data_IF_441278977008
#
_entry.id   IF_441278977008
#
_cell.length_a   1.000
_cell.length_b   1.000
_cell.length_c   1.000
_cell.angle_alpha   90.00
_cell.angle_beta   90.00
_cell.angle_gamma   90.00
#
_symmetry.space_group_name_H-M   'P 1'
#
loop_
_entity.id
_entity.type
_entity.pdbx_description
1 polymer ?
#
# COMPACT_ATOMS: atom_id res chain seq x y z
N UNK A 1 -8.00 4.07 6.69
CA UNK A 1 -7.33 3.64 5.11
C UNK A 1 -6.32 3.56 4.79
N UNK A 2 -5.39 4.54 5.84
CA UNK A 2 -3.74 3.98 4.90
C UNK A 2 -3.27 2.65 5.55
N UNK A 3 -3.67 2.04 6.28
CA UNK A 3 -3.57 0.52 6.76
C UNK A 3 -3.75 -0.24 5.85
N UNK A 4 -4.81 -0.01 5.22
CA UNK A 4 -5.07 -1.25 4.03
C UNK A 4 -4.65 -1.10 2.87
N UNK A 5 -3.99 0.13 2.54
CA UNK A 5 -3.17 0.67 0.95
C UNK A 5 -1.96 0.13 1.34
N UNK A 6 -1.16 0.20 2.22
CA UNK A 6 -0.13 -0.37 2.90
C UNK A 6 0.35 -1.61 2.82
N UNK A 7 -0.73 -2.29 3.38
CA UNK A 7 -1.05 -4.11 3.79
C UNK A 7 -1.02 -4.24 2.15
N UNK A 8 -1.82 -3.60 1.26
CA UNK A 8 -2.11 -4.58 -0.13
C UNK A 8 -0.71 -3.48 -1.03
N UNK A 9 -0.29 -2.54 -0.62
CA UNK A 9 1.65 -2.56 -1.91
C UNK A 9 2.31 -3.79 -0.96
N UNK A 10 1.76 -3.90 0.14
CA UNK A 10 3.33 -5.07 0.61
C UNK A 10 2.77 -6.65 0.04
N UNK A 11 1.51 -6.56 0.32
CA UNK A 11 1.58 -8.17 -0.32
C UNK A 11 1.69 -8.58 -2.01
N UNK A 12 2.59 -7.65 -2.46
CA UNK A 12 2.77 -7.70 -3.86
C UNK A 12 3.98 -8.29 -4.21
N UNK A 13 4.25 -9.65 -4.65
CA UNK A 13 5.60 -10.00 -5.25
C UNK A 13 6.47 -9.47 -5.70
N UNK A 14 6.44 -8.77 -6.03
CA UNK A 14 7.60 -6.87 -7.09
C UNK A 14 7.60 -6.28 -5.72
N UNK A 15 6.85 -6.22 -4.61
CA UNK A 15 7.24 -4.97 -3.48
C UNK A 15 7.96 -5.47 -2.62
N UNK A 16 9.32 -4.69 -2.60
CA UNK A 16 10.19 -5.06 -1.52
C UNK A 16 10.11 -4.28 -0.62
N UNK A 17 9.66 -2.69 -0.29
CA UNK A 17 10.06 -1.59 0.48
C UNK A 17 9.18 -0.56 -0.41
N UNK A 18 7.60 -0.15 0.12
CA UNK A 18 7.41 1.09 -0.54
C UNK A 18 7.65 2.18 0.58
N UNK A 19 7.77 3.58 -0.23
CA UNK A 19 8.55 5.10 0.23
C UNK A 19 7.20 5.48 0.55
N UNK A 20 6.86 6.08 1.94
CA UNK A 20 5.99 6.94 2.83
C UNK A 20 6.41 8.32 2.82
N UNK A 21 5.46 8.79 2.53
CA UNK A 21 5.20 10.54 2.72
C UNK A 21 4.75 10.84 3.97
N UNK A 22 4.83 11.14 5.07
CA UNK A 22 4.12 11.58 6.34
C UNK A 22 4.53 12.78 6.74
N UNK A 23 3.72 13.90 7.23
CA UNK A 23 3.32 14.76 8.11
C UNK A 23 3.02 15.02 9.33
N UNK A 24 2.32 13.57 9.83
CA UNK A 24 1.63 13.83 11.34
C UNK A 24 2.28 12.35 11.91
N UNK A 25 2.74 12.32 13.55
CA UNK A 25 3.37 10.94 14.03
C UNK A 25 1.89 10.08 14.39
N UNK A 26 0.64 10.38 13.83
CA UNK A 26 -0.06 9.40 13.88
C UNK A 26 -0.03 8.61 12.68
N UNK A 27 -0.05 9.33 11.65
CA UNK A 27 0.11 8.32 10.11
C UNK A 27 1.28 7.38 10.33
N UNK A 28 2.35 7.49 11.23
CA UNK A 28 4.08 7.09 11.06
C UNK A 28 3.52 5.63 12.00
N UNK A 29 2.52 6.20 13.11
CA UNK A 29 2.10 4.88 13.61
C UNK A 29 1.48 3.81 12.83
N UNK A 30 0.02 3.67 12.05
CA UNK A 30 -0.66 3.58 11.57
C UNK A 30 0.58 2.36 10.32
N UNK A 31 1.39 3.34 10.13
CA UNK A 31 2.14 2.96 8.80
C UNK A 31 2.86 1.31 9.34
N UNK A 32 3.69 1.83 10.19
CA UNK A 32 3.94 0.57 11.11
C UNK A 32 3.36 -0.65 11.77
N UNK A 33 1.89 -0.39 11.94
CA UNK A 33 0.89 -1.36 12.15
C UNK A 33 0.66 -2.29 10.92
N UNK A 34 0.88 -1.66 10.04
CA UNK A 34 0.38 -2.08 8.57
C UNK A 34 1.47 -2.86 8.04
N UNK A 35 2.59 -3.32 8.55
CA UNK A 35 3.27 -4.07 8.14
C UNK A 35 2.70 -5.46 8.52
N UNK A 36 2.27 -5.41 9.75
CA UNK A 36 1.80 -6.92 10.44
C UNK A 36 0.30 -7.16 10.26
N UNK A 37 -0.10 -6.18 9.32
CA UNK A 37 -1.71 -6.47 8.56
C UNK A 37 -1.52 -7.20 7.09
N UNK A 38 -2.29 -8.71 7.28
CA UNK A 38 -2.95 -9.16 6.12
C UNK A 38 -4.20 -9.10 5.60
N UNK A 39 -3.90 -8.84 4.48
CA UNK A 39 -4.92 -9.20 3.32
C UNK A 39 -5.48 -10.34 3.11
N UNK A 40 -6.62 -10.47 3.14
CA UNK A 40 -7.33 -12.13 2.42
C UNK A 40 -6.96 -12.04 0.71
N UNK A 41 -6.85 -13.24 0.35
CA UNK A 41 -6.75 -13.41 -0.97
C UNK A 41 -8.03 -12.59 -1.63
N UNK A 42 -8.85 -12.77 -1.42
CA UNK A 42 -10.28 -12.28 -1.56
C UNK A 42 -10.36 -10.59 -1.37
N UNK A 43 -9.97 -10.56 -0.22
CA UNK A 43 -9.81 -8.92 -0.51
C UNK A 43 -8.68 -8.08 -1.52
N UNK A 44 -7.48 -8.80 -1.30
CA UNK A 44 -6.96 -8.64 -2.77
C UNK A 44 -7.05 -8.12 -3.77
N UNK A 45 -7.65 -9.44 -4.29
CA UNK A 45 -8.39 -9.55 -5.84
C UNK A 45 -9.22 -8.57 -5.74
N UNK A 46 -10.34 -8.48 -4.85
CA UNK A 46 -10.90 -7.15 -4.64
C UNK A 46 -10.84 -5.68 -5.31
N UNK A 47 -9.37 -5.18 -4.50
CA UNK A 47 -8.48 -4.53 -5.07
C UNK A 47 -7.96 -4.28 -6.14
N UNK A 48 -7.60 -5.75 -6.59
CA UNK A 48 -6.79 -5.87 -7.74
C UNK A 48 -7.75 -5.42 -9.10
N UNK A 49 -8.99 -6.01 -9.17
CA UNK A 49 -9.85 -5.29 -10.05
C UNK A 49 -10.44 -4.30 -10.04
N UNK A 50 -10.40 -3.44 -9.66
CA UNK A 50 -11.00 -1.75 -9.46
C UNK A 50 -9.35 -0.94 -9.31
N UNK A 51 -7.88 -1.69 -9.57
CA UNK A 51 -6.69 -0.93 -9.57
C UNK A 51 -6.25 -0.61 -10.95
N UNK A 52 -6.25 1.03 -11.54
CA UNK A 52 -5.80 1.31 -12.41
C UNK A 52 -4.58 1.91 -12.39
N UNK A 53 -3.10 1.17 -13.15
CA UNK A 53 -2.14 1.93 -13.01
C UNK A 53 -2.03 3.01 -13.26
N UNK A 54 -1.59 3.97 -12.52
CA UNK A 54 -0.94 5.43 -13.22
C UNK A 54 0.33 5.69 -14.17
N UNK A 55 -0.15 6.39 -15.05
CA UNK A 55 1.12 6.92 -15.93
C UNK A 55 2.29 7.50 -14.71
N UNK A 56 3.60 7.11 -15.64
CA UNK A 56 4.46 7.82 -15.01
C UNK A 56 4.49 9.38 -15.22
N UNK A 57 4.48 9.89 -14.26
CA UNK A 57 4.63 11.45 -14.04
C UNK A 57 5.62 12.20 -13.57
N UNK A 58 6.64 12.87 -14.46
CA UNK A 58 8.67 13.33 -14.16
C UNK A 58 9.15 13.81 -15.59
N UNK A 59 10.06 13.37 -15.58
CA UNK A 59 11.12 13.27 -16.36
C UNK A 59 11.72 11.90 -16.46
N UNK A 60 11.76 11.60 -17.93
CA UNK A 60 12.30 10.29 -18.73
C UNK A 60 13.85 10.77 -18.97
#
# INVERSE_FOLDING_TARGET
>A
MAIVAIAWSLSKPYMTAPILGMSKVERIKEAVEAVNFELSKEEIESIDKLYIPRNVIGFF
#
